data_IF_787205186421
#
_entry.id   IF_787205186421
#
_cell.length_a   1.000
_cell.length_b   1.000
_cell.length_c   1.000
_cell.angle_alpha   90.00
_cell.angle_beta   90.00
_cell.angle_gamma   90.00
#
_symmetry.space_group_name_H-M   'P 1'
#
loop_
_entity.id
_entity.type
_entity.pdbx_description
1 polymer ?
#
# COMPACT_ATOMS: atom_id res chain seq x y z
N UNK A 1 11.32 11.21 25.60
CA UNK A 1 11.80 9.29 25.55
C UNK A 1 11.52 8.89 23.77
N UNK A 2 13.14 8.83 23.57
CA UNK A 2 13.25 7.80 22.45
C UNK A 2 12.55 8.24 21.26
N UNK A 3 12.68 8.68 19.95
CA UNK A 3 12.60 8.57 18.62
C UNK A 3 13.08 7.60 18.27
N UNK A 4 11.88 7.01 17.38
CA UNK A 4 12.57 5.05 16.74
C UNK A 4 12.92 5.73 15.14
N UNK A 5 13.74 6.05 15.23
CA UNK A 5 14.20 5.82 13.60
C UNK A 5 14.10 4.54 12.85
N UNK A 6 13.25 4.75 11.90
CA UNK A 6 13.53 3.58 10.84
C UNK A 6 14.17 4.14 9.61
N UNK A 7 15.03 4.68 9.11
CA UNK A 7 16.23 4.08 8.31
C UNK A 7 15.80 3.91 6.75
N UNK A 8 16.28 5.08 5.96
CA UNK A 8 16.12 4.92 4.41
C UNK A 8 16.09 4.04 3.66
N UNK A 9 14.70 3.28 3.32
CA UNK A 9 14.92 2.01 2.55
C UNK A 9 15.90 2.23 0.82
N UNK A 10 16.88 2.45 0.37
CA UNK A 10 17.43 2.47 -0.88
C UNK A 10 16.78 1.72 -2.20
N UNK A 11 16.68 2.38 -2.97
CA UNK A 11 16.15 1.95 -3.93
C UNK A 11 16.38 0.89 -4.68
N UNK A 12 15.75 -0.21 -4.17
CA UNK A 12 16.01 -1.62 -3.84
C UNK A 12 15.63 -2.03 -5.51
N UNK A 13 16.66 -2.68 -6.38
CA UNK A 13 16.21 -3.24 -7.71
C UNK A 13 15.43 -4.43 -7.46
N UNK A 14 14.16 -3.88 -8.81
CA UNK A 14 13.57 -5.44 -8.37
C UNK A 14 14.03 -6.44 -9.17
N UNK A 15 13.87 -7.81 -8.65
CA UNK A 15 14.73 -8.85 -9.21
C UNK A 15 13.87 -9.29 -10.57
N UNK A 16 14.72 -9.79 -11.40
CA UNK A 16 14.51 -9.96 -12.57
C UNK A 16 14.28 -11.81 -13.12
N UNK A 17 13.62 -11.97 -13.51
CA UNK A 17 13.60 -13.20 -13.51
C UNK A 17 13.28 -13.79 -15.13
N UNK A 18 12.94 -15.03 -16.17
CA UNK A 18 12.98 -15.17 -17.46
C UNK A 18 11.12 -16.12 -17.29
N UNK A 19 10.63 -15.34 -18.33
CA UNK A 19 9.17 -16.05 -17.85
C UNK A 19 8.88 -17.63 -18.03
N UNK A 20 10.15 -18.38 -18.45
CA UNK A 20 9.69 -20.05 -18.47
C UNK A 20 10.28 -20.17 -16.93
N UNK A 21 11.40 -19.30 -16.12
CA UNK A 21 11.68 -20.33 -14.90
C UNK A 21 10.64 -19.41 -14.27
N UNK A 22 9.58 -18.15 -14.11
CA UNK A 22 8.58 -17.97 -13.61
C UNK A 22 7.51 -18.74 -13.65
N UNK A 23 6.56 -19.10 -14.94
CA UNK A 23 5.87 -21.01 -15.11
C UNK A 23 6.52 -21.42 -13.94
N UNK A 24 7.73 -22.18 -13.92
CA UNK A 24 8.07 -23.10 -13.40
C UNK A 24 7.84 -22.71 -11.64
N UNK A 25 8.04 -21.84 -11.39
CA UNK A 25 8.06 -21.57 -9.84
C UNK A 25 7.12 -20.33 -9.59
N UNK A 26 6.05 -20.48 -9.90
CA UNK A 26 4.91 -18.97 -9.83
C UNK A 26 4.39 -18.92 -8.68
N UNK A 27 4.49 -20.30 -7.81
CA UNK A 27 3.43 -20.19 -6.43
C UNK A 27 4.76 -19.83 -5.35
N UNK A 28 5.77 -20.48 -4.89
CA UNK A 28 7.18 -19.94 -4.41
C UNK A 28 7.43 -18.54 -4.71
N UNK A 29 7.68 -18.21 -5.91
CA UNK A 29 8.20 -16.95 -6.24
C UNK A 29 6.69 -15.48 -5.71
N UNK A 30 5.76 -15.86 -5.59
CA UNK A 30 4.51 -15.11 -5.06
C UNK A 30 4.68 -15.40 -3.78
N UNK A 31 5.25 -16.40 -2.97
CA UNK A 31 4.88 -16.35 -1.43
C UNK A 31 6.25 -15.65 -0.77
N UNK A 32 7.35 -15.71 -1.91
CA UNK A 32 8.40 -15.06 -1.18
C UNK A 32 8.26 -13.56 -2.07
N UNK A 33 7.53 -12.93 -2.20
CA UNK A 33 7.68 -11.77 -3.25
C UNK A 33 7.95 -10.53 -2.52
N UNK A 34 9.13 -10.22 -2.71
CA UNK A 34 9.67 -8.83 -1.99
C UNK A 34 8.90 -7.62 -2.10
N UNK A 35 9.01 -6.36 -1.03
CA UNK A 35 8.40 -5.06 -1.52
C UNK A 35 8.85 -4.61 -2.45
N UNK A 36 9.70 -4.65 -3.26
CA UNK A 36 10.20 -4.08 -4.33
C UNK A 36 9.49 -4.82 -6.24
N UNK A 37 9.28 -5.67 -5.45
CA UNK A 37 8.57 -6.97 -6.23
C UNK A 37 9.41 -7.30 -7.60
N UNK A 38 9.03 -7.91 -8.53
CA UNK A 38 9.33 -9.15 -9.56
C UNK A 38 9.53 -8.40 -11.08
N UNK A 39 10.32 -8.62 -12.11
CA UNK A 39 10.29 -8.16 -13.42
C UNK A 39 10.59 -9.43 -14.12
N UNK A 40 9.35 -9.57 -14.77
CA UNK A 40 9.35 -11.43 -15.76
C UNK A 40 10.00 -10.48 -17.19
N UNK A 41 10.76 -11.42 -17.58
CA UNK A 41 11.17 -11.00 -19.19
C UNK A 41 10.85 -12.31 -20.01
N UNK A 42 10.56 -12.13 -21.07
CA UNK A 42 10.49 -12.84 -22.22
C UNK A 42 11.71 -12.79 -23.26
N UNK A 43 12.49 -13.64 -23.50
CA UNK A 43 13.92 -13.01 -24.62
C UNK A 43 14.22 -12.01 -24.28
N UNK A 44 14.63 -11.70 -23.14
CA UNK A 44 15.66 -10.61 -22.45
C UNK A 44 14.56 -9.11 -22.37
N UNK A 45 13.53 -9.15 -22.84
CA UNK A 45 12.78 -8.32 -22.61
C UNK A 45 12.11 -8.22 -21.92
N UNK A 46 11.25 -6.89 -20.95
CA UNK A 46 10.50 -6.76 -19.64
C UNK A 46 9.25 -6.74 -20.36
N UNK A 47 8.28 -7.95 -19.59
CA UNK A 47 7.04 -8.37 -19.94
C UNK A 47 5.74 -7.78 -18.77
N UNK A 48 6.08 -7.87 -17.72
CA UNK A 48 5.65 -7.72 -16.81
C UNK A 48 6.31 -7.62 -15.51
N UNK A 49 5.32 -7.04 -14.51
CA UNK A 49 6.10 -6.90 -12.99
C UNK A 49 4.68 -7.47 -12.25
N UNK A 50 5.58 -7.86 -11.15
CA UNK A 50 4.71 -8.55 -10.02
C UNK A 50 5.12 -7.64 -8.79
N UNK A 51 4.08 -7.09 -8.52
CA UNK A 51 4.15 -6.42 -7.24
C UNK A 51 3.42 -6.79 -5.76
N UNK A 52 3.72 -6.82 -4.01
CA UNK A 52 3.22 -6.95 -3.48
C UNK A 52 1.63 -6.50 -3.32
N UNK A 53 0.98 -6.98 -3.10
CA UNK A 53 -0.50 -5.90 -2.65
C UNK A 53 -0.36 -5.60 -1.13
N UNK A 54 -0.22 -4.28 -1.27
CA UNK A 54 0.01 -3.15 0.27
C UNK A 54 -1.28 -3.01 0.37
N UNK A 55 -1.43 -4.02 1.96
CA UNK A 55 -2.85 -4.09 2.58
C UNK A 55 -2.37 -2.82 3.55
N UNK A 56 -1.29 -1.85 3.22
CA UNK A 56 -1.26 -0.71 4.60
C UNK A 56 -2.12 0.61 4.47
N UNK A 57 -3.53 0.99 4.60
CA UNK A 57 -3.78 1.93 4.91
C UNK A 57 -3.63 2.97 5.76
N UNK A 58 -1.79 2.42 6.52
CA UNK A 58 -1.80 3.86 6.89
C UNK A 58 -0.89 5.00 6.16
N UNK A 59 -0.51 4.84 4.76
CA UNK A 59 -0.38 5.27 3.71
C UNK A 59 -1.19 6.20 3.52
N UNK A 60 -2.68 5.79 3.62
CA UNK A 60 -4.08 6.80 3.47
C UNK A 60 -4.30 7.76 4.54
N UNK A 61 -3.48 7.47 5.96
CA UNK A 61 -3.94 8.55 6.88
C UNK A 61 -3.33 10.08 6.58
N UNK A 62 -4.26 10.81 6.41
CA UNK A 62 -3.60 12.38 5.86
C UNK A 62 -3.71 12.53 4.34
N UNK A 63 -3.90 11.75 3.42
CA UNK A 63 -4.02 11.72 2.27
C UNK A 63 -5.15 12.50 1.89
N UNK A 64 -6.30 13.12 2.71
CA UNK A 64 -7.09 14.10 2.81
C UNK A 64 -7.50 15.34 3.44
N UNK A 65 -6.19 15.47 3.88
CA UNK A 65 -6.05 16.98 5.15
C UNK A 65 -6.06 18.28 4.04
N UNK A 66 -6.74 18.89 4.51
CA UNK A 66 -6.94 20.54 3.76
C UNK A 66 -8.11 20.33 2.78
N UNK A 67 -8.06 18.75 1.99
CA UNK A 67 -8.97 18.70 1.07
C UNK A 67 -11.06 18.50 1.51
N UNK A 68 -10.98 18.56 2.62
CA UNK A 68 -12.45 18.21 3.32
C UNK A 68 -13.08 19.33 3.87
N UNK A 69 -14.08 19.90 3.79
CA UNK A 69 -14.32 20.77 4.47
C UNK A 69 -15.98 20.65 5.15
N UNK A 70 -16.02 20.66 6.27
CA UNK A 70 -16.72 20.27 7.11
C UNK A 70 -18.22 21.36 6.63
N UNK A 71 -19.50 20.52 6.52
CA UNK A 71 -20.70 21.59 6.36
C UNK A 71 -21.48 21.38 7.62
N UNK A 72 -22.00 22.56 8.06
CA UNK A 72 -22.68 22.29 9.34
C UNK A 72 -21.96 21.84 10.78
N UNK A 73 -23.05 21.54 11.45
CA UNK A 73 -22.34 21.07 12.91
C UNK A 73 -22.07 19.23 12.79
N UNK A 74 -21.04 18.81 12.70
CA UNK A 74 -21.10 17.41 12.38
C UNK A 74 -21.03 16.82 13.96
N UNK A 75 -21.03 17.86 15.13
CA UNK A 75 -21.44 17.65 16.56
C UNK A 75 -22.50 17.58 17.32
N UNK A 76 -23.48 18.33 15.92
CA UNK A 76 -25.22 18.34 16.38
C UNK A 76 -25.97 16.68 16.18
N UNK A 77 -26.55 16.00 16.96
CA UNK A 77 -27.71 15.01 16.78
C UNK A 77 -28.40 15.21 15.66
N UNK A 78 -28.71 16.44 15.06
CA UNK A 78 -29.87 17.21 14.40
C UNK A 78 -30.97 17.12 15.13
N UNK A 79 -31.26 16.98 16.64
CA UNK A 79 -32.33 16.35 17.21
C UNK A 79 -32.41 17.14 18.35
N UNK A 80 -33.41 18.00 18.52
CA UNK A 80 -33.85 18.52 19.65
C UNK A 80 -34.46 17.87 21.17
N UNK A 81 -33.53 17.49 22.06
CA UNK A 81 -33.67 16.61 23.23
C UNK A 81 -34.37 17.44 24.33
N UNK A 82 -36.21 17.22 23.91
CA UNK A 82 -36.73 17.81 25.27
C UNK A 82 -37.10 16.65 26.23
N UNK A 83 -36.22 16.70 27.13
CA UNK A 83 -36.40 16.05 28.70
C UNK A 83 -37.33 16.77 29.00
N UNK A 84 -38.11 16.16 29.40
CA UNK A 84 -39.35 16.57 30.50
C UNK A 84 -38.70 16.37 31.90
N UNK A 85 -38.93 16.88 32.79
CA UNK A 85 -38.24 16.87 34.00
C UNK A 85 -40.20 16.23 35.06
#
# INVERSE_FOLDING_TARGET
MKTRTTAGKSPAHPQTIGAARFKEQCLALLDRLGPDGLVITKRGRPVARVLPYDRDSASLIGSLQDKVKVKGDIMSTGIRWDAEC
#
